data_IF_344471081303
#
_entry.id   IF_344471081303
#
_cell.length_a   1.000
_cell.length_b   1.000
_cell.length_c   1.000
_cell.angle_alpha   90.00
_cell.angle_beta   90.00
_cell.angle_gamma   90.00
#
_symmetry.space_group_name_H-M   'P 1'
#
loop_
_entity.id
_entity.type
_entity.pdbx_description
1 polymer ?
#
# COMPACT_ATOMS: atom_id res chain seq x y z
N UNK A 1 -6.77 -2.56 -12.96
CA UNK A 1 -7.39 -1.40 -11.72
C UNK A 1 -6.37 -0.81 -10.68
N UNK A 2 -5.61 -2.58 -10.30
CA UNK A 2 -4.61 -1.85 -9.24
C UNK A 2 -3.42 -1.10 -9.71
N UNK A 3 -3.15 -1.21 -10.65
CA UNK A 3 -2.05 0.16 -11.56
C UNK A 3 -2.87 1.46 -11.31
N UNK A 4 -3.91 1.48 -11.96
CA UNK A 4 -4.39 2.70 -11.87
C UNK A 4 -4.65 3.67 -10.20
N UNK A 5 -4.87 2.53 -8.93
CA UNK A 5 -4.98 2.84 -7.79
C UNK A 5 -3.68 3.14 -7.66
N UNK A 6 -3.09 2.87 -7.81
CA UNK A 6 -1.30 2.85 -6.99
C UNK A 6 -0.86 4.11 -7.93
N UNK A 7 -1.57 4.37 -9.45
CA UNK A 7 -0.99 6.19 -9.99
C UNK A 7 -1.78 6.87 -9.06
N UNK A 8 -3.05 6.91 -8.43
CA UNK A 8 -3.77 8.37 -8.13
C UNK A 8 -3.45 8.07 -6.68
N UNK A 9 -2.92 6.97 -5.65
CA UNK A 9 -3.35 7.01 -4.35
C UNK A 9 -1.81 6.27 -3.70
N UNK A 10 -1.09 5.57 -4.11
CA UNK A 10 0.10 5.00 -3.82
C UNK A 10 1.23 4.81 -5.08
N UNK A 11 1.47 5.92 -5.29
CA UNK A 11 2.25 6.01 -6.91
C UNK A 11 3.84 5.21 -6.57
N UNK A 12 4.47 5.55 -4.80
CA UNK A 12 5.76 3.93 -5.13
C UNK A 12 5.47 2.80 -4.51
N UNK A 13 4.42 2.34 -4.76
CA UNK A 13 3.76 1.05 -4.08
C UNK A 13 3.42 0.64 -5.22
N UNK A 14 3.24 -0.89 -5.69
CA UNK A 14 3.05 -1.78 -6.65
C UNK A 14 4.06 -1.91 -7.58
N UNK A 15 4.14 -2.96 -7.73
CA UNK A 15 5.37 -3.05 -8.70
C UNK A 15 4.55 -4.20 -9.90
N UNK A 16 4.35 -3.97 -11.56
CA UNK A 16 3.51 -4.29 -12.34
C UNK A 16 4.32 -4.73 -13.33
N UNK A 17 5.70 -4.24 -13.65
CA UNK A 17 6.72 -4.42 -14.44
C UNK A 17 8.24 -4.81 -13.79
N UNK A 18 8.90 -5.64 -14.02
CA UNK A 18 10.22 -6.41 -13.39
C UNK A 18 11.13 -5.41 -13.31
N UNK A 19 11.11 -4.54 -14.50
CA UNK A 19 12.01 -3.68 -14.59
C UNK A 19 11.68 -2.40 -13.90
N UNK A 20 10.88 -2.06 -13.40
CA UNK A 20 10.60 -1.04 -12.71
C UNK A 20 11.11 -0.81 -11.53
N UNK A 21 12.57 -0.74 -11.33
CA UNK A 21 13.25 -0.36 -10.67
C UNK A 21 13.40 1.10 -9.89
N UNK A 22 12.59 1.90 -8.91
CA UNK A 22 12.21 2.59 -8.42
C UNK A 22 13.65 3.61 -7.58
N UNK A 23 14.50 3.71 -8.49
CA UNK A 23 16.24 4.86 -8.15
C UNK A 23 15.76 5.93 -8.12
N UNK A 24 14.38 6.16 -7.31
CA UNK A 24 13.93 7.43 -6.52
C UNK A 24 13.42 8.19 -7.65
N UNK A 25 12.83 7.88 -8.87
CA UNK A 25 11.74 8.90 -9.70
C UNK A 25 11.09 9.24 -9.20
N UNK A 26 10.42 10.76 -9.85
CA UNK A 26 9.26 11.14 -9.38
C UNK A 26 8.02 10.06 -9.94
N UNK A 27 6.81 10.10 -8.96
CA UNK A 27 5.55 8.96 -9.74
C UNK A 27 4.61 9.57 -9.08
N UNK A 28 4.32 10.99 -8.92
CA UNK A 28 3.54 11.95 -8.41
C UNK A 28 2.66 12.55 -10.24
N UNK A 29 3.13 12.57 -11.39
CA UNK A 29 2.72 13.86 -12.08
C UNK A 29 1.32 13.57 -12.37
N UNK A 30 0.22 12.67 -12.02
CA UNK A 30 -0.78 12.55 -12.48
C UNK A 30 -1.61 13.10 -11.19
N UNK A 31 -0.78 13.36 -9.96
CA UNK A 31 -1.60 13.81 -8.88
C UNK A 31 -1.51 15.67 -8.71
N UNK A 32 -2.59 16.31 -9.10
CA UNK A 32 -2.74 17.56 -9.20
C UNK A 32 -3.29 17.81 -7.25
N UNK A 33 -4.14 17.37 -6.77
CA UNK A 33 -4.88 16.88 -5.88
C UNK A 33 -4.48 15.82 -5.07
N UNK A 34 -4.12 16.26 -3.52
CA UNK A 34 -3.70 15.04 -2.53
C UNK A 34 -4.62 14.72 -1.77
N UNK A 35 -6.31 14.99 -1.94
CA UNK A 35 -7.05 14.75 -0.76
C UNK A 35 -6.81 13.45 -0.69
N UNK A 36 -6.79 12.25 -1.90
CA UNK A 36 -7.05 10.84 -1.63
C UNK A 36 -5.74 10.42 -0.90
N UNK A 37 -4.51 10.90 -1.32
CA UNK A 37 -3.58 10.51 -0.59
C UNK A 37 -3.81 10.74 0.74
N UNK A 38 -3.95 11.78 1.05
CA UNK A 38 -3.92 12.27 2.72
C UNK A 38 -5.22 11.34 3.31
N UNK A 39 -6.62 11.45 2.62
CA UNK A 39 -7.47 10.61 3.27
C UNK A 39 -6.91 9.22 3.97
N UNK A 40 -6.30 8.47 2.15
CA UNK A 40 -5.61 7.10 2.92
C UNK A 40 -4.83 6.57 4.02
N UNK A 41 -3.95 7.71 4.12
CA UNK A 41 -3.06 7.79 5.25
C UNK A 41 -3.95 8.12 6.53
N UNK A 42 -4.67 8.92 6.35
CA UNK A 42 -5.20 8.97 7.65
C UNK A 42 -6.07 7.72 8.09
N UNK A 43 -6.88 7.25 6.98
CA UNK A 43 -7.11 5.98 7.20
C UNK A 43 -5.97 4.29 7.93
N UNK A 44 -5.01 4.48 7.29
CA UNK A 44 -3.87 3.78 8.08
C UNK A 44 -3.55 4.30 9.35
N UNK A 45 -3.01 5.44 9.62
CA UNK A 45 -2.83 5.95 11.11
C UNK A 45 -4.15 5.56 11.86
N UNK A 46 -5.71 6.23 11.91
CA UNK A 46 -6.50 6.04 12.71
C UNK A 46 -6.79 3.79 13.07
N UNK A 47 -6.38 3.39 11.85
CA UNK A 47 -6.88 1.56 12.05
C UNK A 47 -4.89 1.39 12.51
N UNK A 48 -4.06 1.80 12.69
CA UNK A 48 -2.63 1.66 13.44
C UNK A 48 -3.43 2.00 15.11
N UNK A 49 -3.86 3.17 15.31
CA UNK A 49 -4.49 4.03 16.23
C UNK A 49 -5.36 2.62 17.24
N UNK A 50 -5.84 2.27 16.64
CA UNK A 50 -7.48 2.07 16.70
C UNK A 50 -6.82 0.28 17.45
N UNK A 51 -6.00 -0.19 16.51
CA UNK A 51 -6.24 -1.89 15.98
C UNK A 51 -5.07 -2.11 17.02
N UNK A 52 -3.92 -1.78 16.40
CA UNK A 52 -2.42 -1.93 17.04
C UNK A 52 -1.15 -1.00 17.31
N UNK A 53 -2.32 -0.69 18.27
CA UNK A 53 -1.24 1.09 19.01
C UNK A 53 -0.27 1.19 19.58
N UNK A 54 1.08 0.90 18.63
CA UNK A 54 2.48 1.11 20.04
C UNK A 54 2.26 1.51 21.17
N UNK A 55 1.77 2.36 21.67
CA UNK A 55 1.36 3.25 23.06
C UNK A 55 1.07 2.43 24.14
N UNK A 56 -0.18 1.44 23.67
CA UNK A 56 -1.01 0.84 24.30
C UNK A 56 -0.83 -0.77 24.20
N UNK A 57 -1.20 -1.52 25.18
CA UNK A 57 -1.28 -3.23 25.27
C UNK A 57 -3.02 -2.96 24.15
N UNK A 58 -2.28 -3.98 22.91
CA UNK A 58 -3.23 -3.95 22.16
C UNK A 58 -4.53 -5.47 21.91
N UNK A 59 -3.42 -6.47 22.66
CA UNK A 59 -3.55 -7.83 22.97
C UNK A 59 -3.57 -8.36 23.95
N UNK A 60 -4.24 -9.46 24.62
CA UNK A 60 -3.77 -10.17 25.84
C UNK A 60 -3.92 -11.32 25.56
N UNK A 61 -2.76 -12.52 26.18
CA UNK A 61 -2.92 -13.84 25.89
C UNK A 61 -4.49 -14.74 26.81
N UNK A 62 -5.05 -15.20 26.90
CA UNK A 62 -5.83 -16.17 27.30
C UNK A 62 -5.84 -17.61 27.21
N UNK A 63 -6.58 -18.60 27.84
CA UNK A 63 -6.74 -19.91 27.46
C UNK A 63 -7.96 -20.24 27.05
N UNK A 64 -8.59 -20.92 26.02
CA UNK A 64 -9.65 -21.08 25.85
C UNK A 64 -10.56 -21.61 27.25
N UNK A 65 -9.98 -22.43 28.57
CA UNK A 65 -10.73 -22.63 29.52
C UNK A 65 -10.94 -21.42 30.23
N UNK A 66 -12.13 -20.73 30.91
CA UNK A 66 -12.49 -19.43 31.37
C UNK A 66 -11.66 -20.01 33.02
N UNK A 67 -11.78 -21.30 33.63
CA UNK A 67 -11.37 -21.26 35.08
C UNK A 67 -9.95 -20.85 35.37
N UNK A 68 -9.02 -21.61 34.23
CA UNK A 68 -7.59 -21.38 34.12
C UNK A 68 -7.33 -20.03 33.94
N UNK A 69 -8.03 -19.03 33.41
CA UNK A 69 -7.90 -17.97 32.84
C UNK A 69 -7.82 -16.84 34.71
N UNK A 70 -8.65 -17.47 35.67
CA UNK A 70 -8.71 -16.70 37.28
C UNK A 70 -8.06 -17.08 38.28
N UNK A 71 -6.88 -18.50 37.73
CA UNK A 71 -5.75 -18.95 38.33
C UNK A 71 -4.58 -18.65 38.24
N UNK A 72 -4.38 -17.75 39.49
CA UNK A 72 -3.36 -16.61 39.65
C UNK A 72 -2.30 -17.34 38.52
N UNK A 73 -1.33 -18.12 39.21
CA UNK A 73 -0.17 -18.90 38.31
C UNK A 73 -0.54 -18.83 36.75
N UNK A 74 -1.66 -18.80 36.46
CA UNK A 74 -1.53 -18.61 34.89
C UNK A 74 -1.65 -17.53 34.31
N UNK A 75 -2.43 -16.58 35.22
CA UNK A 75 -2.85 -15.80 34.81
C UNK A 75 -1.42 -14.65 34.68
N UNK A 76 -0.43 -14.73 35.88
CA UNK A 76 1.26 -14.44 36.04
C UNK A 76 1.77 -14.72 34.72
N UNK A 77 1.73 -16.18 34.50
CA UNK A 77 2.71 -16.10 33.61
C UNK A 77 2.04 -16.10 31.98
N UNK A 78 0.71 -16.09 31.54
CA UNK A 78 0.05 -15.18 30.59
C UNK A 78 0.40 -13.63 30.49
N UNK A 79 0.60 -12.90 31.57
CA UNK A 79 0.79 -11.24 31.96
C UNK A 79 2.20 -11.04 31.12
N UNK A 80 3.29 -11.86 31.58
CA UNK A 80 4.80 -12.01 31.53
C UNK A 80 4.66 -12.48 29.86
N UNK A 81 4.45 -13.42 29.77
CA UNK A 81 4.79 -13.54 27.37
C UNK A 81 3.97 -12.69 27.18
N UNK A 82 2.40 -11.86 27.27
CA UNK A 82 2.20 -11.03 27.12
C UNK A 82 3.01 -10.06 26.81
N UNK A 83 3.90 -9.19 27.95
CA UNK A 83 4.75 -8.58 27.82
C UNK A 83 5.76 -8.61 27.07
N UNK A 84 6.73 -9.63 27.28
CA UNK A 84 7.66 -10.16 26.14
C UNK A 84 7.40 -10.35 24.45
N UNK A 85 6.13 -10.88 24.20
CA UNK A 85 5.46 -10.48 22.97
C UNK A 85 5.38 -8.76 22.49
N UNK A 86 4.92 -7.99 23.48
CA UNK A 86 5.15 -6.39 22.95
C UNK A 86 6.33 -6.25 22.95
N UNK A 87 7.50 -6.61 23.53
CA UNK A 87 8.71 -6.44 23.69
C UNK A 87 9.56 -6.17 22.38
N UNK A 88 9.02 -7.71 22.12
CA UNK A 88 9.93 -8.26 20.92
C UNK A 88 8.61 -7.26 19.45
N UNK A 89 7.70 -6.83 19.56
CA UNK A 89 7.28 -6.33 18.47
C UNK A 89 7.40 -4.59 18.04
N UNK A 90 7.65 -4.17 19.51
CA UNK A 90 8.37 -2.86 19.40
C UNK A 90 9.71 -2.80 19.30
N UNK A 91 10.96 -3.92 19.31
CA UNK A 91 12.21 -3.90 19.06
C UNK A 91 12.40 -4.24 17.72
N UNK A 92 11.25 -5.18 16.94
CA UNK A 92 11.64 -5.25 15.40
C UNK A 92 10.48 -4.20 14.30
N UNK A 93 10.39 -4.84 12.92
CA UNK A 93 10.38 -3.80 12.32
C UNK A 93 8.69 -3.93 12.50
N UNK A 94 7.86 -4.49 13.05
CA UNK A 94 6.07 -4.99 13.43
C UNK A 94 5.77 -3.91 12.86
N UNK A 95 5.25 -3.06 13.85
CA UNK A 95 4.65 -1.58 13.91
C UNK A 95 5.12 -1.00 12.46
N UNK A 96 5.95 -0.61 12.05
CA UNK A 96 6.03 -0.28 10.53
C UNK A 96 5.79 -1.17 9.31
N UNK A 97 5.92 -2.11 9.74
CA UNK A 97 5.28 -2.93 8.47
C UNK A 97 3.49 -2.52 8.52
N UNK A 98 2.85 -2.95 9.62
CA UNK A 98 1.59 -2.64 10.03
C UNK A 98 1.08 -1.61 9.65
N UNK A 99 1.38 -0.70 10.25
CA UNK A 99 1.61 1.03 9.08
C UNK A 99 1.33 0.55 7.93
N UNK A 100 2.38 0.40 7.14
CA UNK A 100 2.23 -0.14 5.40
C UNK A 100 1.47 -0.51 4.89
N UNK A 101 1.09 -1.49 5.97
CA UNK A 101 -0.03 -2.51 5.37
C UNK A 101 -1.21 -2.12 5.26
N UNK A 102 -1.44 -1.35 6.37
CA UNK A 102 -2.88 -0.65 6.90
C UNK A 102 -3.16 0.92 5.50
N UNK A 103 -2.46 0.94 4.94
CA UNK A 103 -2.29 1.90 4.07
C UNK A 103 -2.39 1.11 2.70
N UNK A 104 -1.98 0.00 2.52
CA UNK A 104 -1.73 -1.00 1.00
C UNK A 104 -3.47 -1.48 1.48
N UNK A 105 -3.74 -1.93 2.52
CA UNK A 105 -5.75 -2.39 3.16
C UNK A 105 -6.31 -1.51 2.28
N UNK A 106 -6.26 -0.06 2.55
CA UNK A 106 -7.03 0.80 2.14
C UNK A 106 -6.97 1.06 0.83
N UNK A 107 -5.93 0.99 -0.14
CA UNK A 107 -5.71 1.14 -1.35
C UNK A 107 -5.84 0.16 -1.94
N UNK A 108 -5.80 -1.04 -1.98
CA UNK A 108 -5.73 -2.14 -2.73
C UNK A 108 -6.85 -3.40 -2.03
N UNK A 109 -6.94 -3.67 -1.31
CA UNK A 109 -7.90 -3.97 -0.25
C UNK A 109 -7.11 -5.69 0.08
N UNK A 110 -5.88 -5.80 -0.44
CA UNK A 110 -4.91 -6.85 0.40
C UNK A 110 -3.86 -6.17 0.53
N UNK A 111 -3.32 -6.76 1.86
CA UNK A 111 -2.16 -6.24 1.97
C UNK A 111 -0.87 -7.71 1.97
N UNK A 112 0.20 -7.90 2.72
CA UNK A 112 0.47 -9.15 2.61
C UNK A 112 2.49 -8.82 3.19
N UNK A 113 2.49 -9.58 4.28
CA UNK A 113 3.71 -9.51 4.63
C UNK A 113 3.89 -11.38 5.04
N UNK A 114 5.41 -11.16 4.95
CA UNK A 114 5.99 -12.76 5.41
C UNK A 114 7.31 -12.67 6.91
N UNK A 115 6.61 -13.22 7.76
CA UNK A 115 7.11 -13.02 8.96
C UNK A 115 8.37 -14.22 9.03
N UNK A 116 9.24 -13.82 9.56
CA UNK A 116 10.64 -14.47 9.49
C UNK A 116 11.27 -14.87 10.67
N UNK A 117 11.83 -15.50 11.66
CA UNK A 117 12.53 -15.59 12.41
C UNK A 117 13.84 -14.50 11.78
N UNK A 118 14.52 -13.61 13.14
CA UNK A 118 15.57 -12.96 13.03
C UNK A 118 16.31 -12.95 14.19
N UNK A 119 17.96 -13.46 14.20
CA UNK A 119 18.85 -13.48 15.43
C UNK A 119 18.81 -12.37 16.49
N UNK A 120 18.73 -11.23 15.70
CA UNK A 120 18.87 -9.71 16.33
C UNK A 120 17.83 -9.43 16.95
N UNK A 121 16.35 -9.34 16.42
CA UNK A 121 15.04 -8.92 16.62
C UNK A 121 14.12 -10.19 17.56
N UNK A 122 14.49 -11.27 17.36
CA UNK A 122 13.41 -12.69 17.45
C UNK A 122 12.77 -12.62 15.85
N UNK A 123 12.16 -11.40 15.47
CA UNK A 123 11.29 -11.48 14.40
C UNK A 123 11.41 -10.34 13.27
N UNK A 124 11.54 -10.83 12.02
CA UNK A 124 11.59 -9.51 10.93
C UNK A 124 10.44 -9.88 10.08
N UNK A 125 9.32 -8.60 9.55
CA UNK A 125 8.71 -8.96 8.47
C UNK A 125 9.02 -8.27 7.42
N UNK A 126 8.86 -8.99 6.47
CA UNK A 126 9.03 -8.76 4.79
C UNK A 126 7.81 -8.37 4.06
N UNK A 127 7.47 -7.28 4.75
CA UNK A 127 6.28 -6.43 3.59
C UNK A 127 6.45 -6.77 2.16
N UNK A 128 5.36 -7.16 1.59
CA UNK A 128 4.81 -7.36 0.12
C UNK A 128 4.56 -6.38 -0.47
N UNK A 129 4.17 -5.68 -1.96
CA UNK A 129 3.35 -4.56 -2.10
C UNK A 129 2.78 -6.00 -3.30
N UNK A 130 1.45 -5.03 -3.68
CA UNK A 130 0.78 -5.97 -4.91
C UNK A 130 1.55 -5.58 -6.26
N UNK A 131 1.19 -6.55 -6.98
CA UNK A 131 2.14 -6.71 -8.22
C UNK A 131 3.50 -7.36 -7.92
N UNK A 132 4.34 -7.66 -6.73
CA UNK A 132 5.05 -8.68 -6.54
C UNK A 132 4.46 -10.06 -5.67
N UNK A 133 3.30 -10.25 -5.88
CA UNK A 133 2.90 -11.64 -5.28
C UNK A 133 1.25 -11.74 -5.73
N UNK A 134 0.98 -13.01 -5.74
CA UNK A 134 -0.09 -13.74 -5.92
C UNK A 134 -0.35 -14.76 -4.98
N UNK A 135 -1.86 -14.99 -4.19
CA UNK A 135 -2.36 -15.55 -3.64
C UNK A 135 -3.05 -16.62 -3.46
N UNK A 136 -3.39 -17.77 -2.84
CA UNK A 136 -4.78 -18.80 -3.57
C UNK A 136 -5.32 -18.64 -1.69
N UNK A 137 -6.31 -19.09 -1.45
CA UNK A 137 -6.94 -19.89 -0.43
C UNK A 137 -7.50 -21.31 -0.20
N UNK A 138 -7.59 -21.68 1.07
CA UNK A 138 -8.21 -23.00 0.60
C UNK A 138 -9.97 -22.75 0.61
N UNK A 139 -10.10 -24.58 0.91
CA UNK A 139 -11.67 -24.55 0.91
C UNK A 139 -12.71 -23.67 2.04
N UNK A 140 -11.86 -23.40 2.56
CA UNK A 140 -12.61 -22.39 3.96
C UNK A 140 -12.42 -20.65 3.30
N UNK A 141 -11.96 -19.93 2.30
CA UNK A 141 -11.38 -18.91 1.75
C UNK A 141 -10.45 -18.82 2.74
N UNK A 142 -9.92 -19.18 3.71
CA UNK A 142 -8.84 -18.99 4.02
C UNK A 142 -7.21 -18.83 3.53
N UNK A 143 -6.50 -17.63 3.22
CA UNK A 143 -4.74 -17.47 2.68
C UNK A 143 -3.87 -18.53 3.38
N UNK A 144 -3.61 -19.65 2.25
CA UNK A 144 -2.78 -20.70 2.71
C UNK A 144 -1.49 -20.30 1.81
N UNK A 145 -1.48 -19.93 0.44
CA UNK A 145 -0.87 -19.93 -0.42
C UNK A 145 0.02 -18.77 -0.99
N UNK A 146 1.08 -18.50 -0.47
CA UNK A 146 1.66 -16.97 -1.07
C UNK A 146 3.21 -17.31 -1.92
N UNK A 147 3.01 -16.46 -3.71
CA UNK A 147 4.05 -16.79 -4.49
C UNK A 147 3.92 -15.37 -4.69
N UNK A 148 5.70 -15.05 -4.53
CA UNK A 148 6.26 -13.58 -4.28
C UNK A 148 7.22 -13.38 -5.68
N UNK A 149 7.30 -13.15 -6.31
CA UNK A 149 8.43 -12.20 -7.34
C UNK A 149 9.52 -11.46 -7.09
N UNK A 150 10.57 -11.35 -7.26
CA UNK A 150 11.61 -10.23 -6.86
C UNK A 150 12.66 -10.47 -8.13
N UNK A 151 13.53 -9.51 -7.71
CA UNK A 151 15.01 -9.53 -8.58
C UNK A 151 15.80 -9.16 -7.39
N UNK A 152 17.15 -10.37 -7.54
CA UNK A 152 18.23 -10.33 -7.16
C UNK A 152 19.45 -9.88 -7.81
N UNK A 153 20.74 -9.26 -8.03
CA UNK A 153 21.70 -9.64 -8.54
C UNK A 153 22.65 -10.92 -8.45
N UNK A 154 23.42 -10.97 -9.75
CA UNK A 154 23.95 -12.55 -10.08
C UNK A 154 24.85 -12.48 -8.83
N UNK A 155 25.18 -11.35 -7.73
CA UNK A 155 26.24 -11.82 -6.88
C UNK A 155 25.64 -12.08 -5.58
N UNK A 156 24.32 -11.74 -5.15
CA UNK A 156 23.55 -11.57 -4.24
C UNK A 156 23.01 -13.36 -4.36
N UNK A 157 23.08 -13.58 -5.57
CA UNK A 157 22.35 -14.75 -5.80
C UNK A 157 23.09 -15.93 -4.97
N UNK A 158 24.19 -15.57 -5.74
CA UNK A 158 25.63 -16.49 -5.71
C UNK A 158 25.67 -16.63 -4.16
N UNK A 159 25.94 -15.83 -3.60
CA UNK A 159 26.03 -15.50 -2.11
C UNK A 159 25.03 -15.81 -1.37
N UNK A 160 23.21 -16.15 -1.44
CA UNK A 160 22.45 -16.38 -0.79
C UNK A 160 22.45 -17.97 -0.80
N UNK A 161 22.54 -18.35 -1.72
CA UNK A 161 21.79 -19.51 -2.61
C UNK A 161 23.06 -20.54 -2.58
N UNK A 162 24.15 -20.20 -2.98
CA UNK A 162 25.38 -20.99 -3.48
C UNK A 162 25.39 -21.07 -5.13
N UNK A 163 26.61 -21.08 -5.51
CA UNK A 163 27.30 -21.48 -7.01
C UNK A 163 26.42 -22.72 -7.71
N UNK A 164 26.25 -23.69 -6.88
CA UNK A 164 26.08 -25.26 -7.43
C UNK A 164 24.78 -24.98 -7.54
N UNK A 165 24.34 -24.59 -6.98
CA UNK A 165 22.39 -24.27 -6.69
C UNK A 165 21.82 -23.12 -8.15
N UNK A 166 22.58 -22.31 -8.49
CA UNK A 166 22.42 -21.59 -9.43
C UNK A 166 21.84 -22.51 -10.78
N UNK A 167 21.10 -21.40 -12.05
CA UNK A 167 21.08 -22.05 -12.96
C UNK A 167 22.32 -22.06 -14.06
N UNK A 168 22.36 -22.59 -15.02
CA UNK A 168 23.33 -22.56 -16.28
C UNK A 168 23.62 -21.01 -16.62
N UNK A 169 22.66 -20.32 -17.07
CA UNK A 169 22.41 -18.63 -17.32
C UNK A 169 22.62 -18.17 -16.33
N UNK A 170 23.11 -18.34 -14.95
CA UNK A 170 23.47 -16.94 -13.63
C UNK A 170 24.31 -17.53 -13.25
N UNK A 171 25.08 -19.08 -13.73
CA UNK A 171 26.65 -19.48 -13.50
C UNK A 171 27.61 -18.86 -14.38
N UNK A 172 26.95 -18.72 -15.83
CA UNK A 172 27.43 -17.78 -17.00
C UNK A 172 27.77 -16.50 -16.78
N UNK A 173 26.82 -15.79 -16.41
CA UNK A 173 26.92 -14.55 -15.92
C UNK A 173 27.92 -14.00 -15.10
N UNK A 174 28.13 -15.23 -13.54
CA UNK A 174 28.71 -15.15 -12.91
C UNK A 174 30.26 -15.33 -13.46
N UNK A 175 30.78 -16.30 -13.74
CA UNK A 175 31.54 -16.46 -14.51
C UNK A 175 32.76 -15.58 -15.73
N UNK A 176 31.50 -14.99 -16.25
CA UNK A 176 31.98 -13.90 -17.41
C UNK A 176 32.16 -12.04 -16.23
N UNK A 177 31.82 -12.67 -15.22
CA UNK A 177 32.28 -10.76 -13.94
C UNK A 177 31.03 -9.93 -14.22
N UNK A 178 29.61 -10.57 -14.85
CA UNK A 178 28.30 -9.58 -15.13
C UNK A 178 27.81 -10.49 -13.54
N UNK A 179 28.49 -9.88 -12.41
CA UNK A 179 27.56 -9.33 -11.16
C UNK A 179 26.38 -8.77 -11.05
N UNK A 180 26.50 -7.23 -11.54
CA UNK A 180 25.38 -6.68 -11.14
C UNK A 180 24.43 -6.96 -12.23
N UNK A 181 24.05 -7.93 -12.98
CA UNK A 181 22.45 -8.54 -13.52
C UNK A 181 21.85 -8.72 -12.83
N UNK A 182 20.38 -8.66 -12.88
CA UNK A 182 19.73 -8.83 -12.29
C UNK A 182 18.62 -10.06 -13.18
N UNK A 183 18.91 -10.99 -11.83
CA UNK A 183 17.75 -12.08 -12.08
C UNK A 183 16.34 -12.53 -11.00
N UNK A 184 15.23 -12.63 -11.87
CA UNK A 184 13.98 -12.85 -11.33
C UNK A 184 14.49 -14.08 -10.17
N UNK A 185 14.01 -14.03 -9.45
CA UNK A 185 13.26 -15.14 -8.55
C UNK A 185 11.96 -15.29 -8.16
N UNK A 186 11.61 -16.38 -7.96
CA UNK A 186 10.09 -16.56 -7.50
C UNK A 186 10.02 -17.47 -6.21
N UNK A 187 10.13 -16.93 -5.23
CA UNK A 187 9.40 -17.58 -3.90
C UNK A 187 8.23 -18.19 -3.89
N UNK A 188 7.89 -19.52 -3.43
CA UNK A 188 6.91 -20.07 -3.53
C UNK A 188 6.73 -20.50 -1.98
N UNK A 189 5.24 -20.85 -1.35
CA UNK A 189 4.82 -21.02 0.02
C UNK A 189 3.62 -21.28 -0.68
N UNK A 190 3.66 -23.10 -0.54
CA UNK A 190 2.41 -23.51 -0.66
C UNK A 190 2.19 -24.76 0.55
N UNK A 191 0.60 -25.10 0.70
CA UNK A 191 0.96 -26.12 1.70
C UNK A 191 1.47 -27.58 1.32
N UNK A 192 1.56 -28.44 1.31
CA UNK A 192 2.73 -29.42 1.06
C UNK A 192 1.46 -30.90 1.58
N UNK A 193 1.64 -31.42 0.20
CA UNK A 193 0.63 -32.27 0.47
C UNK A 193 0.89 -33.41 1.47
N UNK A 194 0.41 -34.40 2.04
CA UNK A 194 0.39 -35.41 3.24
C UNK A 194 1.21 -36.71 2.72
N UNK A 195 1.01 -36.82 2.05
CA UNK A 195 1.71 -37.85 0.63
C UNK A 195 3.37 -37.77 0.58
N UNK A 196 3.27 -36.27 0.55
CA UNK A 196 4.84 -36.10 0.30
C UNK A 196 5.51 -35.89 1.47
N UNK A 197 4.86 -35.91 2.83
CA UNK A 197 5.46 -35.77 3.75
C UNK A 197 6.22 -37.08 4.87
N UNK A 198 7.42 -36.96 5.12
CA UNK A 198 7.28 -38.43 6.14
C UNK A 198 7.68 -37.34 7.24
N UNK A 199 6.12 -38.12 8.29
CA UNK A 199 5.79 -37.63 9.69
C UNK A 199 6.92 -37.77 10.73
N UNK A 200 7.63 -38.83 10.86
CA UNK A 200 8.72 -39.23 11.21
C UNK A 200 10.14 -38.44 11.03
N UNK A 201 10.33 -37.83 9.97
CA UNK A 201 11.74 -36.85 10.09
C UNK A 201 10.96 -35.44 10.42
N UNK A 202 12.02 -34.93 10.82
CA UNK A 202 11.93 -33.41 11.82
C UNK A 202 12.42 -31.96 11.13
N UNK A 203 12.62 -32.95 9.53
CA UNK A 203 13.49 -31.65 8.85
C UNK A 203 12.66 -30.46 7.88
N UNK A 204 13.30 -29.72 7.79
CA UNK A 204 12.49 -28.48 6.78
C UNK A 204 11.91 -28.79 5.56
N UNK A 205 11.93 -29.90 5.20
CA UNK A 205 11.99 -30.66 3.84
C UNK A 205 10.35 -31.23 3.96
N UNK A 206 10.25 -32.08 5.59
CA UNK A 206 8.85 -32.67 6.13
C UNK A 206 8.02 -31.26 6.68
N UNK A 207 7.75 -30.22 7.05
CA UNK A 207 7.34 -29.25 7.34
C UNK A 207 5.86 -29.21 6.44
N UNK A 208 4.91 -28.52 7.28
CA UNK A 208 3.54 -28.46 6.32
C UNK A 208 3.31 -27.93 5.53
N UNK A 209 4.25 -26.80 5.18
CA UNK A 209 4.17 -25.78 4.27
C UNK A 209 5.67 -25.92 3.28
N UNK A 210 5.34 -26.38 2.14
CA UNK A 210 6.74 -25.90 1.24
C UNK A 210 7.17 -24.56 1.27
N UNK A 211 8.66 -24.12 1.20
CA UNK A 211 9.19 -23.56 1.11
C UNK A 211 10.36 -23.01 -0.13
N UNK A 212 10.18 -22.76 -1.47
CA UNK A 212 10.72 -23.02 -2.22
C UNK A 212 11.24 -22.08 -3.26
N UNK A 213 12.38 -21.88 -3.63
CA UNK A 213 12.88 -20.71 -4.39
C UNK A 213 13.49 -20.76 -5.57
N UNK A 214 13.14 -20.63 -6.57
CA UNK A 214 13.66 -21.04 -8.51
C UNK A 214 13.57 -19.73 -9.08
N UNK A 215 14.46 -20.28 -10.08
CA UNK A 215 14.68 -18.64 -10.67
C UNK A 215 13.45 -18.85 -11.69
N UNK A 216 13.19 -17.74 -12.17
CA UNK A 216 12.38 -17.78 -13.39
C UNK A 216 13.18 -17.73 -14.90
N UNK A 217 12.83 -18.54 -15.54
CA UNK A 217 13.21 -19.09 -16.67
C UNK A 217 14.55 -19.73 -16.38
N UNK A 218 14.54 -20.45 -15.13
CA UNK A 218 15.95 -21.10 -15.33
C UNK A 218 15.84 -22.54 -15.53
N UNK A 219 16.71 -23.46 -15.84
CA UNK A 219 16.40 -25.48 -15.95
C UNK A 219 15.73 -25.73 -14.97
N UNK A 220 14.47 -25.83 -15.80
CA UNK A 220 12.96 -26.82 -15.83
C UNK A 220 12.82 -27.17 -14.08
N UNK A 221 14.12 -28.08 -13.42
CA UNK A 221 14.09 -29.02 -12.43
C UNK A 221 14.98 -28.31 -10.96
N UNK A 222 15.57 -27.32 -11.16
CA UNK A 222 16.68 -26.93 -10.64
C UNK A 222 16.23 -26.16 -9.39
N UNK A 223 15.81 -25.90 -8.12
CA UNK A 223 15.65 -25.00 -7.58
C UNK A 223 17.11 -24.26 -6.85
N UNK A 224 17.06 -23.65 -6.19
CA UNK A 224 18.08 -22.87 -5.66
C UNK A 224 17.94 -22.92 -4.47
N UNK A 225 16.56 -23.18 -3.76
CA UNK A 225 16.56 -23.57 -2.09
C UNK A 225 14.95 -24.37 -2.07
N UNK A 226 14.84 -25.83 -1.00
CA UNK A 226 14.11 -26.10 -1.00
C UNK A 226 14.06 -26.00 1.07
N UNK A 227 12.80 -25.79 1.07
CA UNK A 227 12.53 -25.73 2.94
C UNK A 227 11.05 -25.70 3.67
N UNK A 228 10.95 -25.52 4.52
CA UNK A 228 10.07 -25.47 5.23
C UNK A 228 9.00 -24.57 6.22
N UNK A 229 7.52 -24.74 6.45
CA UNK A 229 7.27 -24.26 7.78
C UNK A 229 6.51 -24.68 8.53
N UNK A 230 6.24 -25.02 9.67
CA UNK A 230 5.30 -25.85 10.70
C UNK A 230 3.59 -24.74 9.91
N UNK A 231 3.93 -23.93 10.34
CA UNK A 231 2.74 -23.04 10.01
C UNK A 231 2.80 -21.48 8.68
N UNK A 232 1.98 -21.52 8.13
CA UNK A 232 1.65 -20.10 7.13
C UNK A 232 2.77 -19.32 7.60
N UNK A 233 3.55 -18.98 7.01
CA UNK A 233 4.26 -17.58 7.64
C UNK A 233 4.33 -16.46 7.37
N UNK A 234 3.44 -16.16 6.51
CA UNK A 234 2.36 -14.87 5.98
C UNK A 234 1.23 -14.48 6.52
N UNK A 235 1.34 -13.42 7.11
CA UNK A 235 0.17 -12.36 7.15
C UNK A 235 -0.81 -11.69 6.02
N UNK A 236 -1.83 -11.94 5.57
CA UNK A 236 -2.45 -11.15 4.58
C UNK A 236 -3.71 -11.37 4.29
N UNK A 237 -3.89 -9.95 5.01
CA UNK A 237 -5.49 -9.18 5.64
C UNK A 237 -5.87 -8.59 4.50
N UNK A 238 -7.33 -9.04 4.17
CA UNK A 238 -8.18 -8.52 3.26
C UNK A 238 -9.20 -7.19 3.66
N UNK A 239 -9.63 -6.55 2.84
CA UNK A 239 -10.15 -5.44 3.72
C UNK A 239 -11.74 -5.96 3.66
N UNK A 240 -12.54 -6.26 2.03
CA UNK A 240 -13.60 -6.63 2.38
C UNK A 240 -13.62 -8.06 0.57
N UNK A 241 -13.82 -8.85 1.37
CA UNK A 241 -14.14 -9.98 0.35
C UNK A 241 -15.51 -10.61 -0.01
N UNK A 242 -15.81 -10.53 -1.41
CA UNK A 242 -17.23 -10.65 -2.02
C UNK A 242 -16.98 -12.09 -2.61
N UNK A 243 -18.25 -12.81 -2.51
CA UNK A 243 -18.43 -14.32 -3.36
C UNK A 243 -17.29 -14.80 -3.03
N UNK A 244 -16.84 -15.73 -4.10
CA UNK A 244 -15.52 -16.05 -4.44
C UNK A 244 -14.07 -15.98 -4.63
N UNK A 245 -13.94 -14.27 -4.17
CA UNK A 245 -13.26 -13.62 -4.73
C UNK A 245 -12.08 -13.85 -3.41
N UNK A 246 -10.73 -14.11 -4.27
CA UNK A 246 -9.28 -14.04 -3.98
C UNK A 246 -8.67 -12.61 -3.02
N UNK A 247 -8.49 -12.14 -3.82
CA UNK A 247 -8.10 -10.18 -3.13
C UNK A 247 -9.10 -9.96 -2.69
N UNK A 248 -9.44 -8.59 -1.76
CA UNK A 248 -10.24 -7.98 -1.54
C UNK A 248 -10.42 -6.59 -2.14
N UNK A 249 -11.56 -6.21 -1.67
CA UNK A 249 -12.06 -5.01 -2.31
C UNK A 249 -11.78 -3.61 -1.67
N UNK A 250 -11.42 -2.61 -1.97
CA UNK A 250 -10.87 -1.44 -0.81
C UNK A 250 -11.92 -0.21 -1.18
N UNK A 251 -11.84 0.98 -0.24
CA UNK A 251 -12.47 2.07 -0.40
C UNK A 251 -11.56 3.02 -1.31
N UNK A 252 -10.19 2.18 -1.58
CA UNK A 252 -9.40 2.94 -2.50
C UNK A 252 -10.03 2.89 -3.99
N UNK A 253 -10.19 1.37 -4.17
CA UNK A 253 -11.22 1.15 -5.49
C UNK A 253 -12.60 1.64 -5.53
N UNK A 254 -13.06 2.22 -4.22
CA UNK A 254 -14.23 2.55 -4.41
C UNK A 254 -14.42 3.99 -4.80
N UNK A 255 -13.43 4.35 -4.13
CA UNK A 255 -13.49 6.22 -4.21
C UNK A 255 -12.62 6.72 -5.52
N UNK A 256 -12.01 5.79 -6.31
CA UNK A 256 -10.92 5.72 -7.72
C UNK A 256 -11.73 6.95 -8.33
N UNK A 257 -13.06 6.19 -9.23
CA UNK A 257 -13.79 7.44 -10.02
C UNK A 257 -13.53 8.86 -9.28
N UNK A 258 -14.27 9.25 -7.83
CA UNK A 258 -14.11 10.81 -7.28
C UNK A 258 -12.51 10.99 -7.57
N UNK A 259 -11.89 10.10 -7.20
CA UNK A 259 -9.96 10.88 -6.90
C UNK A 259 -9.80 11.12 -8.51
N UNK A 260 -9.94 10.33 -9.77
CA UNK A 260 -9.92 10.85 -10.96
C UNK A 260 -10.60 12.23 -11.00
N UNK A 261 -12.07 12.10 -10.89
CA UNK A 261 -12.44 13.79 -11.15
C UNK A 261 -12.06 14.57 -10.55
N UNK A 262 -11.78 14.59 -9.55
CA UNK A 262 -10.95 15.58 -8.20
C UNK A 262 -9.55 16.21 -9.18
N UNK A 263 -8.78 14.91 -9.52
CA UNK A 263 -7.56 15.71 -10.49
C UNK A 263 -7.90 15.90 -11.62
N UNK A 264 -8.97 15.90 -12.88
CA UNK A 264 -9.56 16.51 -13.98
C UNK A 264 -9.68 18.01 -13.65
N UNK A 265 -10.79 18.14 -12.58
CA UNK A 265 -11.53 19.56 -12.36
C UNK A 265 -9.82 19.98 -11.63
N UNK A 266 -8.91 19.81 -11.29
CA UNK A 266 -8.22 21.00 -10.62
C UNK A 266 -7.28 21.00 -11.85
N UNK A 267 -6.80 20.14 -12.76
CA UNK A 267 -6.23 20.66 -14.04
C UNK A 267 -7.16 21.64 -14.67
N UNK A 268 -8.22 21.58 -14.78
CA UNK A 268 -9.05 21.84 -15.47
C UNK A 268 -9.62 23.39 -14.40
N UNK A 269 -9.30 23.45 -13.45
CA UNK A 269 -9.18 24.65 -12.85
C UNK A 269 -8.11 25.68 -12.85
N UNK A 270 -6.81 25.33 -13.00
CA UNK A 270 -5.69 25.55 -13.46
C UNK A 270 -5.29 25.89 -15.04
N UNK A 271 -6.14 25.59 -15.85
CA UNK A 271 -6.28 26.03 -17.03
C UNK A 271 -7.05 27.00 -17.27
N UNK A 272 -8.49 27.06 -16.72
CA UNK A 272 -9.03 28.51 -16.76
C UNK A 272 -8.77 29.48 -16.48
N UNK A 273 -7.71 29.30 -15.42
CA UNK A 273 -7.20 30.48 -14.58
C UNK A 273 -6.37 31.15 -15.63
N UNK A 274 -5.45 30.48 -16.18
CA UNK A 274 -4.77 30.63 -17.17
C UNK A 274 -4.98 31.17 -18.17
N UNK A 275 -6.05 30.75 -18.64
CA UNK A 275 -6.96 31.50 -19.88
C UNK A 275 -7.33 32.84 -19.28
N UNK A 276 -7.46 33.00 -18.34
CA UNK A 276 -8.30 34.49 -17.75
C UNK A 276 -7.00 35.01 -17.44
N UNK A 277 -5.85 34.74 -17.38
CA UNK A 277 -4.58 35.43 -16.64
C UNK A 277 -3.61 35.56 -18.19
N UNK A 278 -3.87 35.10 -19.41
CA UNK A 278 -3.16 34.52 -20.67
C UNK A 278 -3.80 34.21 -20.98
N UNK A 279 -5.01 35.33 -21.91
CA UNK A 279 -5.39 34.96 -23.09
C UNK A 279 -5.21 34.92 -23.90
N UNK A 280 -5.49 33.81 -25.14
CA UNK A 280 -5.05 33.75 -26.24
C UNK A 280 -4.93 35.48 -26.31
N UNK A 281 -4.30 36.01 -27.94
CA UNK A 281 -4.63 36.90 -28.38
C UNK A 281 -4.59 36.83 -30.22
N UNK A 282 -5.48 37.91 -30.54
CA UNK A 282 -5.27 37.91 -32.02
C UNK A 282 -4.49 39.12 -32.42
N UNK A 283 -3.52 38.57 -33.35
CA UNK A 283 -2.25 39.98 -33.94
C UNK A 283 -2.76 39.51 -35.46
N UNK A 284 -2.70 40.98 -35.79
CA UNK A 284 -2.88 41.49 -37.18
C UNK A 284 -1.87 40.65 -37.88
N UNK A 285 -1.92 39.96 -39.40
CA UNK A 285 -1.31 39.64 -40.11
C UNK A 285 0.02 40.04 -40.52
N UNK A 286 -0.03 41.49 -40.41
CA UNK A 286 1.63 42.31 -40.67
C UNK A 286 2.17 42.13 -40.04
N UNK A 287 2.00 41.67 -38.18
CA UNK A 287 2.58 41.78 -37.22
C UNK A 287 3.52 40.50 -36.90
N UNK A 288 2.88 39.22 -37.84
CA UNK A 288 3.45 38.57 -38.22
C UNK A 288 4.80 37.79 -37.62
N UNK A 289 5.81 39.05 -38.31
CA UNK A 289 7.33 38.63 -37.65
C UNK A 289 7.54 40.07 -36.44
N UNK A 290 7.03 41.10 -35.83
CA UNK A 290 7.12 41.60 -34.90
C UNK A 290 6.61 40.96 -33.75
N UNK A 291 7.67 41.15 -32.33
CA UNK A 291 7.41 40.65 -31.22
C UNK A 291 6.33 41.61 -30.23
N UNK A 292 5.74 40.75 -29.90
CA UNK A 292 4.38 41.42 -29.09
C UNK A 292 4.85 41.43 -27.62
N UNK A 293 5.02 42.35 -26.92
CA UNK A 293 5.28 42.27 -25.47
C UNK A 293 4.28 42.17 -24.53
N UNK A 294 4.12 40.82 -24.16
CA UNK A 294 2.59 40.27 -23.55
C UNK A 294 2.97 40.23 -22.02
N UNK A 295 4.40 40.67 -21.35
CA UNK A 295 4.37 40.82 -20.04
C UNK A 295 3.53 42.43 -19.30
N UNK A 296 3.23 41.89 -18.31
CA UNK A 296 2.30 43.32 -17.60
C UNK A 296 3.19 44.49 -17.23
N UNK A 297 2.38 45.46 -17.98
CA UNK A 297 3.55 47.04 -18.17
C UNK A 297 4.06 47.17 -19.87
N UNK A 298 3.95 45.68 -20.36
CA UNK A 298 4.63 45.49 -21.77
C UNK A 298 4.03 46.81 -22.77
N UNK A 299 4.89 47.28 -23.69
CA UNK A 299 4.24 48.23 -24.66
C UNK A 299 4.59 47.76 -26.15
N UNK A 300 3.75 47.69 -26.84
CA UNK A 300 3.92 46.99 -27.85
C UNK A 300 3.21 48.51 -29.29
N UNK A 301 3.75 48.59 -29.86
CA UNK A 301 3.82 50.09 -30.67
C UNK A 301 2.69 49.31 -32.02
N UNK A 302 1.42 49.91 -31.89
CA UNK A 302 0.81 49.24 -33.34
C UNK A 302 0.29 50.64 -34.34
N UNK A 303 0.47 50.16 -35.75
CA UNK A 303 -0.33 51.53 -36.78
C UNK A 303 -1.85 51.40 -36.43
N UNK A 304 -2.53 52.38 -35.77
CA UNK A 304 -3.55 52.50 -35.74
C UNK A 304 -4.79 52.60 -36.93
N UNK A 305 -4.33 52.23 -38.14
CA UNK A 305 -5.18 52.25 -39.31
C UNK A 305 -5.77 50.58 -39.38
N UNK A 306 -4.63 49.23 -38.88
CA UNK A 306 -4.63 48.66 -39.52
C UNK A 306 -5.17 46.88 -38.72
N UNK A 307 -5.83 47.58 -37.90
CA UNK A 307 -6.68 46.31 -36.72
C UNK A 307 -5.40 46.29 -35.14
N UNK A 308 -6.37 46.04 -34.33
CA UNK A 308 -5.80 46.01 -32.63
C UNK A 308 -5.36 44.44 -32.38
N UNK A 309 -4.31 44.51 -31.32
CA UNK A 309 -3.92 43.40 -30.68
C UNK A 309 -5.52 43.33 -29.61
N UNK A 310 -5.97 42.22 -30.03
CA UNK A 310 -6.93 41.69 -29.01
C UNK A 310 -7.14 40.44 -28.56
N UNK A 311 -7.78 40.12 -27.67
CA UNK A 311 -8.29 38.99 -27.15
C UNK A 311 -8.62 38.02 -27.94
N UNK A 312 -8.49 36.63 -28.31
CA UNK A 312 -9.09 35.83 -29.34
C UNK A 312 -10.40 35.82 -28.50
N UNK A 313 -10.77 35.93 -27.31
CA UNK A 313 -12.21 35.38 -26.49
C UNK A 313 -11.25 35.68 -25.64
N UNK A 314 -12.47 36.27 -25.19
CA UNK A 314 -13.14 36.76 -23.27
C UNK A 314 -13.70 35.14 -22.68
N UNK A 315 -13.09 34.76 -21.78
CA UNK A 315 -13.32 33.70 -20.97
C UNK A 315 -13.68 34.58 -19.69
N UNK A 316 -15.27 33.94 -19.77
CA UNK A 316 -15.38 34.75 -18.54
C UNK A 316 -16.15 33.54 -17.41
N UNK A 317 -14.91 32.86 -16.72
CA UNK A 317 -15.38 31.74 -16.07
C UNK A 317 -15.80 31.47 -14.66
N UNK A 318 -16.72 31.34 -14.76
CA UNK A 318 -17.57 31.50 -13.05
C UNK A 318 -17.45 30.17 -11.97
N UNK A 319 -16.54 30.25 -11.86
CA UNK A 319 -15.00 29.47 -10.89
C UNK A 319 -16.20 28.87 -9.88
N UNK A 320 -17.02 29.63 -8.93
CA UNK A 320 -17.78 29.15 -8.08
C UNK A 320 -18.65 27.93 -7.94
N UNK A 321 -19.14 27.22 -9.04
CA UNK A 321 -19.72 25.95 -9.32
C UNK A 321 -18.07 25.14 -9.17
N UNK A 322 -17.24 25.28 -10.26
CA UNK A 322 -16.26 24.57 -10.19
C UNK A 322 -15.62 24.61 -8.53
N UNK A 323 -15.83 25.29 -8.12
CA UNK A 323 -15.07 25.64 -6.68
C UNK A 323 -15.95 24.73 -5.47
N UNK A 324 -17.43 24.78 -5.61
CA UNK A 324 -18.55 23.54 -4.57
C UNK A 324 -18.07 22.60 -5.24
N UNK A 325 -18.15 21.87 -6.69
CA UNK A 325 -18.20 20.65 -7.07
C UNK A 325 -16.80 19.88 -6.17
N UNK A 326 -15.87 20.66 -6.92
CA UNK A 326 -14.37 20.14 -6.14
C UNK A 326 -14.45 19.92 -4.63
N UNK A 327 -15.32 20.60 -3.63
CA UNK A 327 -15.29 20.58 -2.48
C UNK A 327 -16.30 19.49 -1.71
N UNK A 328 -17.33 19.37 -2.76
CA UNK A 328 -18.13 18.41 -2.64
C UNK A 328 -17.34 16.78 -3.07
N UNK A 329 -16.73 16.87 -3.67
CA UNK A 329 -15.86 15.89 -4.65
C UNK A 329 -14.75 15.21 -2.99
N UNK A 330 -14.10 16.47 -3.00
CA UNK A 330 -13.25 16.05 -1.61
C UNK A 330 -13.71 15.43 -0.26
N UNK A 331 -15.40 15.90 0.30
CA UNK A 331 -15.85 15.60 1.36
C UNK A 331 -16.49 14.07 0.62
N UNK A 332 -16.31 13.36 -0.04
CA UNK A 332 -16.87 11.62 -0.62
C UNK A 332 -15.72 11.30 -0.61
N UNK A 333 -14.50 11.56 -1.12
CA UNK A 333 -13.30 10.93 -1.04
C UNK A 333 -12.77 10.73 0.74
N UNK A 334 -12.57 11.77 0.95
CA UNK A 334 -12.56 11.81 2.73
C UNK A 334 -14.11 11.07 3.41
N UNK A 335 -15.07 10.47 2.85
CA UNK A 335 -16.06 9.97 3.41
C UNK A 335 -15.68 8.37 3.21
N UNK A 336 -15.62 8.24 2.07
CA UNK A 336 -15.08 7.02 1.59
C UNK A 336 -13.94 6.06 2.59
N UNK A 337 -12.56 7.04 2.72
CA UNK A 337 -12.33 6.70 3.73
C UNK A 337 -11.80 6.53 5.24
N UNK A 338 -12.72 6.72 5.37
CA UNK A 338 -13.40 7.22 6.76
C UNK A 338 -12.29 8.41 7.95
N UNK A 339 -11.89 9.33 6.69
CA UNK A 339 -11.14 10.13 7.30
C UNK A 339 -11.45 11.29 8.35
N UNK A 340 -12.80 11.36 7.69
CA UNK A 340 -13.39 12.67 9.15
C UNK A 340 -13.79 12.02 10.41
N UNK A 341 -13.80 10.42 10.37
CA UNK A 341 -14.39 9.87 11.28
C UNK A 341 -12.93 9.73 12.83
N UNK A 342 -12.02 9.59 11.35
CA UNK A 342 -10.24 9.59 12.88
C UNK A 342 -10.36 10.86 12.94
N UNK A 343 -10.25 12.01 11.73
CA UNK A 343 -9.91 13.59 12.77
C UNK A 343 -10.78 13.92 13.57
N UNK A 344 -11.94 13.84 13.64
CA UNK A 344 -12.72 13.97 14.60
C UNK A 344 -12.22 13.66 15.69
N UNK A 345 -12.07 12.42 16.07
CA UNK A 345 -10.89 12.07 17.31
C UNK A 345 -9.74 12.48 17.34
N UNK A 346 -9.15 12.82 16.89
CA UNK A 346 -7.72 13.49 16.61
C UNK A 346 -8.40 15.11 17.31
N UNK A 347 -9.54 15.67 16.80
CA UNK A 347 -9.67 16.90 17.33
C UNK A 347 -10.74 17.17 18.46
N UNK A 348 -11.11 16.28 18.88
CA UNK A 348 -11.88 16.19 20.18
C UNK A 348 -11.11 16.65 21.66
N UNK A 349 -10.44 17.18 21.26
CA UNK A 349 -9.48 17.81 22.75
C UNK A 349 -10.22 19.01 22.96
N UNK A 350 -10.76 19.36 22.04
CA UNK A 350 -11.29 20.73 22.43
C UNK A 350 -12.46 20.61 22.94
N UNK A 351 -12.77 21.22 23.89
CA UNK A 351 -14.58 21.47 24.53
C UNK A 351 -14.91 20.55 25.55
N UNK A 352 -14.94 20.37 26.60
CA UNK A 352 -16.28 20.03 27.51
C UNK A 352 -16.74 18.64 27.49
N UNK A 353 -15.78 17.77 27.01
CA UNK A 353 -16.45 16.35 26.85
C UNK A 353 -15.81 15.21 27.75
N UNK A 354 -16.43 15.00 28.74
CA UNK A 354 -15.90 13.76 29.87
C UNK A 354 -15.72 12.70 29.21
N UNK A 355 -13.75 11.66 29.72
CA UNK A 355 -13.13 10.91 29.10
C UNK A 355 -13.97 10.13 28.80
N UNK A 356 -15.29 9.83 29.52
CA UNK A 356 -16.14 8.40 29.51
C UNK A 356 -16.88 8.78 27.88
N UNK A 357 -17.39 9.73 27.72
CA UNK A 357 -17.99 10.62 26.24
C UNK A 357 -17.05 10.35 25.20
N UNK A 358 -16.20 10.78 25.14
CA UNK A 358 -14.90 10.46 23.85
C UNK A 358 -15.04 8.87 23.80
N UNK A 359 -14.54 7.77 25.34
CA UNK A 359 -14.44 6.43 24.70
C UNK A 359 -15.60 6.22 24.56
N UNK A 360 -17.00 6.11 24.51
CA UNK A 360 -18.33 5.89 23.98
C UNK A 360 -18.05 5.97 22.24
N UNK A 361 -17.51 7.35 22.04
CA UNK A 361 -17.62 7.79 20.78
C UNK A 361 -17.15 7.10 19.63
N UNK A 362 -15.23 7.14 20.77
CA UNK A 362 -15.02 6.35 19.92
C UNK A 362 -14.92 4.69 19.50
N UNK A 363 -15.79 4.06 20.83
CA UNK A 363 -15.69 2.81 20.26
C UNK A 363 -17.00 2.55 19.32
N UNK A 364 -18.19 3.72 19.17
CA UNK A 364 -19.61 3.43 18.38
C UNK A 364 -18.73 3.86 17.03
N UNK A 365 -17.76 4.91 17.09
CA UNK A 365 -17.19 5.02 15.32
C UNK A 365 -16.28 3.43 15.01
N UNK A 366 -15.36 2.63 15.99
CA UNK A 366 -15.14 1.55 15.37
C UNK A 366 -15.89 0.59 15.17
N UNK A 367 -16.94 0.76 15.48
CA UNK A 367 -18.52 -0.37 15.20
C UNK A 367 -18.41 -0.34 13.50
N UNK A 368 -18.52 1.17 12.94
CA UNK A 368 -18.38 1.09 11.37
C UNK A 368 -17.27 0.33 10.58
N UNK A 369 -16.54 -0.05 11.42
CA UNK A 369 -15.58 -0.69 10.89
C UNK A 369 -15.04 -1.92 11.24
N UNK A 370 -16.30 -2.19 12.05
CA UNK A 370 -16.45 -3.89 12.73
C UNK A 370 -16.51 -5.01 11.74
N UNK A 371 -17.29 -5.25 10.68
CA UNK A 371 -17.03 -6.35 9.75
C UNK A 371 -15.59 -6.25 9.19
N UNK A 372 -14.67 -5.37 9.05
CA UNK A 372 -13.13 -5.18 8.62
C UNK A 372 -12.37 -5.61 9.93
N UNK A 373 -12.63 -5.18 11.01
CA UNK A 373 -11.81 -5.57 12.51
C UNK A 373 -11.75 -6.69 12.19
N UNK A 374 -13.17 -7.61 12.58
CA UNK A 374 -13.22 -8.76 12.46
C UNK A 374 -12.49 -9.73 11.94
N UNK A 375 -12.97 -9.41 10.42
CA UNK A 375 -11.86 -10.20 9.35
C UNK A 375 -10.10 -9.89 10.10
N UNK A 376 -9.93 -8.55 10.09
CA UNK A 376 -8.00 -8.48 10.63
C UNK A 376 -7.85 -8.90 11.74
N UNK A 377 -8.97 -9.40 12.99
CA UNK A 377 -8.40 -10.37 13.58
C UNK A 377 -8.37 -11.85 13.28
N UNK A 378 -8.98 -12.18 12.31
CA UNK A 378 -8.78 -13.68 11.71
C UNK A 378 -7.54 -13.83 11.04
N UNK A 379 -7.23 -12.96 9.95
CA UNK A 379 -6.37 -12.79 9.23
C UNK A 379 -5.10 -12.43 9.84
N UNK A 380 -4.87 -11.26 10.38
CA UNK A 380 -3.83 -10.24 11.33
C UNK A 380 -2.76 -11.38 12.17
#
# INVERSE_FOLDING_TARGET
HWQEVTTYLLPRNGRYFQQDRNKGHRRHNSIYDNTGTRALRTLGAGMMAGATSPARPWFRLGTVDPDLNKFAPVKLWLNDVTERMQLVFTKSNTYRTLHSMYEELGAFGTAGSIILPDTKTAIHHYPVTIGEYAIATDYQGRVNTLYREFQKTVAELVREFGYNNCSTSVKNLFDRGNLDSYVTVIHAIEPRDDRERDFQKKDNTNMAYKSCYFEQGGDGEQVLRESGYKEFPAVVPRWGVAGGDIYGNSPGMEALGDIKQLQHEQLRKAQGIDYQTKPPLQVPSYMKNRDVDSLPGGVTFIDGQQGKIETAFNVNLNLNHLLADIQDVRQRINGSFYADLFLMLANATDTRMTATEVAERHEEKLLMLGPVLERLHNEL
#
